data_IF_777463978073
#
_entry.id   IF_777463978073
#
_cell.length_a   1.000
_cell.length_b   1.000
_cell.length_c   1.000
_cell.angle_alpha   90.00
_cell.angle_beta   90.00
_cell.angle_gamma   90.00
#
_symmetry.space_group_name_H-M   'P 1'
#
loop_
_entity.id
_entity.type
_entity.pdbx_description
1 polymer ?
#
# COMPACT_ATOMS: atom_id res chain seq x y z
N UNK A 1 -8.73 -6.89 -1.60
CA UNK A 1 -8.89 -5.33 -2.03
C UNK A 1 -8.06 -4.56 -0.58
N UNK A 2 -7.46 -3.69 -0.90
CA UNK A 2 -6.61 -2.54 -0.11
C UNK A 2 -7.40 -1.31 -0.32
N UNK A 3 -7.65 -0.74 0.77
CA UNK A 3 -7.92 0.61 1.11
C UNK A 3 -6.81 1.98 1.90
N UNK A 4 -6.67 2.95 1.80
CA UNK A 4 -5.35 3.52 2.00
C UNK A 4 -6.48 4.89 2.79
N UNK A 5 -5.85 5.42 3.86
CA UNK A 5 -6.22 6.72 4.56
C UNK A 5 -5.22 7.53 4.34
N UNK A 6 -5.49 8.25 3.53
CA UNK A 6 -3.99 9.42 3.23
C UNK A 6 -4.20 10.83 3.76
N UNK A 7 -3.98 11.50 4.16
CA UNK A 7 -4.04 12.76 4.36
C UNK A 7 -2.68 13.72 3.90
N UNK A 8 -3.14 14.84 3.37
CA UNK A 8 -1.96 15.81 3.10
C UNK A 8 -1.42 17.06 4.75
N UNK A 9 0.19 17.22 4.42
CA UNK A 9 0.48 17.66 5.46
C UNK A 9 1.65 18.63 4.45
N UNK A 10 2.40 19.22 5.21
CA UNK A 10 3.38 20.06 5.10
C UNK A 10 5.11 19.49 4.61
N UNK A 11 5.00 18.55 5.45
CA UNK A 11 6.05 17.12 5.06
C UNK A 11 5.79 16.64 3.91
N UNK A 12 4.76 16.05 3.53
CA UNK A 12 4.05 15.19 2.12
C UNK A 12 2.90 14.69 2.45
N UNK A 13 2.49 13.24 2.41
CA UNK A 13 1.83 12.29 2.14
C UNK A 13 1.80 11.62 4.08
N UNK A 14 0.62 11.29 4.72
CA UNK A 14 0.67 11.61 5.85
C UNK A 14 -0.49 9.68 5.37
N UNK A 15 -0.07 8.59 6.07
CA UNK A 15 -0.50 7.52 6.15
C UNK A 15 -1.31 7.00 7.53
N UNK A 16 -2.47 7.30 7.39
CA UNK A 16 -3.44 6.83 9.13
C UNK A 16 -3.68 5.38 9.28
N UNK A 17 -3.97 4.84 8.19
CA UNK A 17 -4.27 3.28 8.06
C UNK A 17 -4.23 2.72 6.65
N UNK A 18 -4.52 1.35 6.96
CA UNK A 18 -5.14 0.96 5.57
C UNK A 18 -5.12 -0.28 6.23
N UNK A 19 -6.44 -0.90 4.66
CA UNK A 19 -6.57 -2.39 5.10
C UNK A 19 -6.85 -3.28 3.90
N UNK A 20 -6.68 -4.51 4.36
CA UNK A 20 -6.12 -5.64 3.13
C UNK A 20 -7.55 -6.61 3.09
N UNK A 21 -7.65 -6.73 2.46
CA UNK A 21 -8.79 -7.80 2.52
C UNK A 21 -8.09 -9.33 1.63
N UNK A 22 -7.98 -10.08 2.50
CA UNK A 22 -7.28 -11.36 1.69
C UNK A 22 -8.73 -12.33 1.35
N UNK A 23 -8.77 -13.39 0.64
CA UNK A 23 -9.38 -14.44 0.19
C UNK A 23 -8.59 -15.91 0.40
N UNK A 24 -9.15 -17.09 1.18
CA UNK A 24 -8.18 -18.05 1.50
C UNK A 24 -9.21 -18.68 1.60
N UNK A 25 -9.40 -20.03 0.47
CA UNK A 25 -10.30 -20.83 0.72
C UNK A 25 -11.83 -20.54 0.76
N UNK A 26 -12.17 -19.68 0.05
CA UNK A 26 -14.03 -18.50 0.11
C UNK A 26 -13.40 -18.25 1.40
N UNK A 27 -12.95 -17.69 2.43
CA UNK A 27 -13.30 -17.45 3.45
C UNK A 27 -12.44 -15.50 3.17
N UNK A 28 -13.02 -14.61 3.78
CA UNK A 28 -12.82 -13.38 3.32
C UNK A 28 -11.94 -12.97 4.82
N UNK A 29 -10.82 -12.35 4.76
CA UNK A 29 -10.05 -11.78 6.02
C UNK A 29 -9.39 -10.51 6.02
N UNK A 30 -9.84 -9.81 6.39
CA UNK A 30 -10.27 -8.47 6.60
C UNK A 30 -8.89 -7.53 7.92
N UNK A 31 -8.07 -7.02 7.13
CA UNK A 31 -6.75 -7.23 8.13
C UNK A 31 -7.16 -5.06 7.97
N UNK A 32 -7.11 -4.29 9.57
CA UNK A 32 -6.98 -3.07 9.22
C UNK A 32 -5.98 -2.35 10.22
N UNK A 33 -4.54 -2.37 9.51
CA UNK A 33 -3.69 -1.33 10.29
C UNK A 33 -3.84 0.14 10.20
N UNK A 34 -3.38 0.56 11.65
CA UNK A 34 -3.82 1.70 12.34
C UNK A 34 -2.41 2.54 12.55
N UNK A 35 -1.82 3.60 11.85
CA UNK A 35 -0.36 3.79 11.64
C UNK A 35 0.07 4.86 12.67
N UNK A 36 0.76 5.12 13.52
CA UNK A 36 1.42 6.35 14.21
C UNK A 36 0.99 7.44 13.65
N UNK A 37 0.77 8.45 14.43
CA UNK A 37 0.32 9.75 14.34
C UNK A 37 1.76 10.23 13.81
N UNK A 38 1.39 10.99 12.32
CA UNK A 38 2.49 11.75 11.71
C UNK A 38 3.59 10.81 10.98
N UNK A 39 3.52 9.50 10.90
CA UNK A 39 3.76 8.72 10.62
C UNK A 39 3.47 9.60 8.38
N UNK A 40 4.99 9.39 7.47
CA UNK A 40 4.60 9.79 6.38
C UNK A 40 4.89 8.18 5.86
N UNK A 41 3.85 8.37 4.27
CA UNK A 41 3.63 7.13 3.29
C UNK A 41 5.12 6.28 2.95
N UNK A 42 6.28 7.43 2.83
CA UNK A 42 7.79 6.34 2.92
C UNK A 42 8.21 6.18 3.76
N UNK A 43 7.67 6.59 5.10
CA UNK A 43 7.88 6.27 6.85
C UNK A 43 6.99 5.97 7.53
N UNK A 44 6.44 4.77 7.83
CA UNK A 44 5.24 4.58 8.59
C UNK A 44 5.72 3.49 9.65
N UNK A 45 5.08 3.55 10.46
CA UNK A 45 4.92 2.13 11.40
C UNK A 45 3.43 2.28 11.63
N UNK A 46 3.02 0.90 11.23
CA UNK A 46 1.60 0.76 11.07
C UNK A 46 1.45 -0.63 11.75
N UNK A 47 0.08 -1.13 13.06
CA UNK A 47 0.03 -1.82 13.67
C UNK A 47 -1.43 -2.75 13.12
N UNK A 48 -1.77 -3.79 13.18
CA UNK A 48 -2.80 -4.47 12.98
C UNK A 48 -3.18 -5.82 14.14
N UNK A 49 -3.35 -5.98 15.17
CA UNK A 49 -3.07 -6.84 16.29
C UNK A 49 -1.79 -7.31 17.09
N UNK A 50 -0.95 -8.25 17.13
CA UNK A 50 -0.01 -8.57 16.98
C UNK A 50 1.16 -8.41 15.87
N UNK A 51 0.69 -8.15 15.05
CA UNK A 51 1.73 -7.39 13.75
C UNK A 51 1.54 -5.72 13.46
N UNK A 52 3.13 -5.70 13.21
CA UNK A 52 3.18 -4.21 13.19
C UNK A 52 4.30 -4.27 11.82
N UNK A 53 3.63 -3.25 11.26
CA UNK A 53 4.27 -2.93 9.51
C UNK A 53 5.62 -2.12 9.60
N UNK A 54 6.63 -2.07 9.59
CA UNK A 54 7.30 -0.63 9.15
C UNK A 54 7.47 -0.74 7.60
N UNK A 55 7.26 0.93 6.90
CA UNK A 55 7.85 0.80 5.80
C UNK A 55 9.00 2.13 5.89
N UNK A 56 9.89 1.55 5.01
CA UNK A 56 10.68 2.67 4.79
C UNK A 56 11.03 2.68 3.33
N UNK A 57 11.24 4.17 2.56
CA UNK A 57 11.17 4.73 0.95
C UNK A 57 11.67 5.77 0.98
N UNK A 58 11.67 5.92 -0.45
CA UNK A 58 12.22 7.55 -1.01
C UNK A 58 11.35 8.37 -1.80
N UNK A 59 11.45 9.47 -1.96
CA UNK A 59 11.04 10.00 -3.69
C UNK A 59 12.12 10.11 -4.54
N UNK A 60 11.81 8.89 -5.31
CA UNK A 60 12.05 8.87 -6.51
C UNK A 60 12.57 10.10 -7.57
N UNK A 61 10.99 10.83 -7.48
CA UNK A 61 11.42 12.42 -8.16
C UNK A 61 9.72 12.21 -8.93
N UNK A 62 9.56 13.41 -10.04
CA UNK A 62 8.14 13.41 -10.54
C UNK A 62 8.50 12.69 -12.09
N UNK A 63 7.36 12.45 -12.45
CA UNK A 63 6.99 11.42 -13.70
C UNK A 63 5.71 11.65 -14.46
N UNK A 64 5.81 11.89 -15.26
CA UNK A 64 4.69 12.27 -16.37
C UNK A 64 4.15 10.69 -16.77
N UNK A 65 2.85 10.33 -16.49
CA UNK A 65 2.15 9.21 -16.63
C UNK A 65 0.93 9.61 -17.87
N UNK A 66 0.81 8.87 -19.03
CA UNK A 66 -0.56 8.75 -19.80
C UNK A 66 -2.07 7.97 -18.91
N UNK A 67 -2.77 8.79 -18.78
CA UNK A 67 -4.10 8.38 -18.22
C UNK A 67 -5.21 8.68 -18.88
N UNK A 68 -5.64 7.29 -20.07
CA UNK A 68 -6.30 7.55 -21.46
C UNK A 68 -6.10 8.75 -22.30
N UNK A 69 -6.43 9.36 -22.88
CA UNK A 69 -5.75 10.67 -23.82
C UNK A 69 -5.09 11.55 -22.92
N UNK A 70 -4.67 11.78 -21.63
CA UNK A 70 -4.32 12.99 -20.87
C UNK A 70 -3.37 12.35 -20.25
N UNK A 71 -2.07 13.86 -20.37
CA UNK A 71 -0.67 13.38 -19.37
C UNK A 71 -0.91 14.13 -17.54
N UNK A 72 -0.26 13.13 -17.03
CA UNK A 72 -0.66 13.32 -15.61
C UNK A 72 0.84 13.68 -14.71
N UNK A 73 1.04 14.33 -14.78
CA UNK A 73 2.65 14.56 -13.61
C UNK A 73 2.14 14.05 -12.06
N UNK A 74 3.07 12.98 -12.01
CA UNK A 74 2.78 12.22 -10.85
C UNK A 74 4.14 12.03 -9.64
N UNK A 75 4.19 12.23 -8.38
CA UNK A 75 5.07 11.87 -7.63
C UNK A 75 5.32 10.57 -7.83
N UNK A 76 6.51 9.61 -7.73
CA UNK A 76 7.15 8.27 -7.64
C UNK A 76 7.99 8.23 -6.50
N UNK A 77 7.32 7.31 -5.64
CA UNK A 77 7.60 6.76 -4.26
C UNK A 77 8.03 5.42 -4.56
N UNK A 78 9.15 5.21 -3.93
CA UNK A 78 9.57 3.84 -3.84
C UNK A 78 9.66 3.22 -2.41
N UNK A 79 8.79 2.24 -1.79
CA UNK A 79 8.77 2.30 -0.50
C UNK A 79 9.24 0.42 -0.51
N UNK A 80 9.97 0.08 1.04
CA UNK A 80 10.33 -1.38 1.49
C UNK A 80 9.23 -1.57 2.94
N UNK A 81 8.49 -2.65 2.82
CA UNK A 81 8.05 -2.59 4.18
C UNK A 81 8.64 -4.10 4.46
N UNK A 82 8.22 -4.66 5.66
CA UNK A 82 8.58 -4.86 6.94
C UNK A 82 7.19 -5.47 7.59
N UNK A 83 7.09 -6.89 7.89
CA UNK A 83 5.87 -7.16 8.86
C UNK A 83 6.95 -8.00 9.68
N UNK A 84 6.20 -7.78 11.47
CA UNK A 84 7.48 -8.61 12.22
C UNK A 84 5.90 -8.45 13.47
N UNK A 85 6.35 -10.22 13.92
CA UNK A 85 4.81 -10.40 14.74
C UNK A 85 4.37 -11.35 14.51
N UNK A 86 2.73 -11.51 14.83
CA UNK A 86 2.24 -13.24 14.50
C UNK A 86 2.68 -12.80 12.97
N UNK A 87 2.24 -12.30 11.75
CA UNK A 87 2.19 -12.50 10.48
C UNK A 87 3.95 -11.55 10.48
N UNK A 88 4.51 -12.68 9.77
CA UNK A 88 5.85 -12.14 9.48
C UNK A 88 6.25 -12.27 7.57
N UNK A 89 7.54 -11.21 7.15
CA UNK A 89 7.18 -11.09 5.62
C UNK A 89 8.35 -9.48 5.11
N UNK A 90 8.15 -9.23 4.25
CA UNK A 90 8.73 -8.37 3.46
C UNK A 90 7.83 -7.99 2.54
N UNK A 91 7.68 -6.32 1.77
CA UNK A 91 7.18 -6.24 0.76
C UNK A 91 8.00 -5.05 -0.02
N UNK A 92 7.17 -4.74 -1.19
CA UNK A 92 7.74 -3.27 -1.94
C UNK A 92 6.40 -3.19 -2.35
N UNK A 93 6.73 -1.49 -2.78
CA UNK A 93 5.62 -0.53 -2.90
C UNK A 93 5.97 0.59 -3.80
N UNK A 94 5.65 0.09 -5.05
CA UNK A 94 6.13 1.51 -5.70
C UNK A 94 4.54 1.95 -6.11
N UNK A 95 4.83 3.65 -6.15
CA UNK A 95 3.24 4.38 -5.82
C UNK A 95 3.57 5.81 -6.79
N UNK A 96 2.79 5.68 -7.98
CA UNK A 96 2.78 6.77 -8.65
C UNK A 96 1.49 7.76 -8.08
N UNK A 97 1.64 8.97 -7.45
CA UNK A 97 0.78 9.82 -6.80
C UNK A 97 0.65 11.11 -7.73
N UNK A 98 -0.96 11.41 -8.03
CA UNK A 98 -1.21 12.44 -8.63
C UNK A 98 -0.69 13.25 -7.17
N UNK A 99 -1.21 15.14 -7.53
CA UNK A 99 -0.80 15.97 -6.36
C UNK A 99 -1.82 16.08 -5.13
N UNK A 100 -3.33 15.46 -5.34
CA UNK A 100 -4.32 15.12 -4.74
C UNK A 100 -4.26 14.32 -4.55
N UNK A 101 -3.16 13.03 -4.25
CA UNK A 101 -3.15 11.61 -3.69
C UNK A 101 -3.67 10.83 -4.31
N UNK A 102 -4.02 11.08 -5.28
CA UNK A 102 -5.15 9.86 -6.31
C UNK A 102 -4.08 9.16 -7.05
N UNK A 103 -3.84 8.06 -6.46
CA UNK A 103 -2.82 6.80 -7.09
C UNK A 103 -3.12 6.38 -8.93
N UNK A 104 -2.41 7.00 -9.45
CA UNK A 104 -2.05 6.86 -10.87
C UNK A 104 -1.90 5.77 -11.71
N UNK A 105 -0.56 5.11 -10.54
CA UNK A 105 -0.20 3.93 -11.14
C UNK A 105 0.26 3.40 -9.91
N UNK A 106 -0.03 1.44 -9.50
CA UNK A 106 1.34 1.10 -7.63
C UNK A 106 1.28 -0.71 -8.27
N UNK A 107 2.13 -0.51 -8.19
CA UNK A 107 3.04 -2.03 -7.58
C UNK A 107 2.92 -2.14 -6.37
N UNK A 108 2.78 -3.55 -5.99
CA UNK A 108 3.05 -4.29 -5.07
C UNK A 108 3.33 -5.39 -4.79
N UNK A 109 4.43 -5.84 -4.15
CA UNK A 109 4.93 -7.08 -3.90
C UNK A 109 4.82 -7.47 -2.35
N UNK A 110 4.38 -8.37 -2.21
CA UNK A 110 4.45 -8.90 -0.76
C UNK A 110 4.87 -10.46 -0.54
N UNK A 111 5.26 -10.61 0.96
CA UNK A 111 5.91 -12.21 0.61
C UNK A 111 5.52 -12.24 2.34
N UNK A 112 4.60 -13.47 2.58
CA UNK A 112 4.78 -13.46 4.29
C UNK A 112 4.47 -14.69 4.30
N UNK A 113 4.50 -15.15 6.24
CA UNK A 113 4.02 -16.43 6.81
C UNK A 113 3.34 -16.05 7.90
N UNK A 114 2.70 -16.89 8.47
CA UNK A 114 1.76 -16.74 9.35
C UNK A 114 1.71 -18.02 9.89
N UNK A 115 1.73 -18.13 11.15
CA UNK A 115 1.68 -19.78 11.82
C UNK A 115 0.75 -20.34 11.94
N UNK A 116 0.01 -21.61 11.99
CA UNK A 116 -0.89 -22.07 12.17
C UNK A 116 -0.78 -23.35 12.32
N UNK A 117 -1.85 -24.31 12.67
CA UNK A 117 -1.49 -25.45 13.64
C UNK A 117 -1.06 -26.29 12.80
N UNK A 118 -1.09 -26.60 11.65
CA UNK A 118 -0.29 -27.57 10.51
C UNK A 118 1.08 -26.87 10.06
N UNK A 119 1.58 -26.01 10.46
CA UNK A 119 2.04 -25.28 9.96
C UNK A 119 2.16 -23.76 9.53
N UNK A 120 3.71 -23.01 8.98
CA UNK A 120 3.33 -22.31 8.61
C UNK A 120 2.39 -21.81 7.44
N UNK A 121 1.98 -20.70 6.94
CA UNK A 121 0.94 -20.52 5.57
C UNK A 121 1.94 -19.39 5.53
N UNK A 122 2.50 -19.83 4.49
CA UNK A 122 2.92 -18.89 3.22
C UNK A 122 1.96 -18.26 2.11
N UNK A 123 2.32 -16.33 2.32
CA UNK A 123 1.34 -15.60 1.24
C UNK A 123 2.43 -14.94 0.52
N UNK A 124 1.65 -14.73 -0.80
CA UNK A 124 2.57 -14.48 -1.77
C UNK A 124 1.78 -13.79 -3.15
N UNK A 125 2.09 -12.50 -3.17
CA UNK A 125 1.32 -11.93 -4.03
C UNK A 125 2.36 -10.40 -4.66
N UNK A 126 1.56 -9.92 -5.93
CA UNK A 126 2.14 -9.18 -7.03
C UNK A 126 0.80 -8.65 -7.84
N UNK A 127 0.69 -7.20 -7.19
CA UNK A 127 -0.35 -6.69 -7.75
C UNK A 127 0.13 -5.45 -8.52
N UNK A 128 -0.28 -5.34 -9.94
CA UNK A 128 -0.02 -4.03 -10.43
C UNK A 128 -1.87 -3.28 -11.12
N UNK A 129 -1.69 -2.52 -10.07
CA UNK A 129 -3.04 -1.09 -10.95
C UNK A 129 -2.45 -0.19 -11.46
N UNK A 130 -3.35 0.30 -12.38
CA UNK A 130 -3.28 1.52 -13.76
C UNK A 130 -4.61 2.09 -13.67
N UNK A 131 -4.51 3.10 -13.43
CA UNK A 131 -5.76 3.99 -13.75
C UNK A 131 -5.99 4.22 -15.01
N UNK A 132 -7.24 3.75 -15.15
CA UNK A 132 -7.62 4.14 -16.96
C UNK A 132 -8.17 5.20 -17.32
N UNK A 133 -8.86 5.93 -16.52
CA UNK A 133 -9.59 7.22 -16.70
C UNK A 133 -10.11 7.96 -15.45
N UNK A 134 -9.37 8.91 -15.71
CA UNK A 134 -9.36 10.15 -14.64
C UNK A 134 -11.20 10.72 -14.44
N UNK A 135 -11.77 10.30 -15.08
CA UNK A 135 -13.19 10.57 -14.61
C UNK A 135 -13.98 9.12 -13.95
N UNK A 136 -14.85 9.46 -13.20
CA UNK A 136 -15.50 8.17 -12.54
C UNK A 136 -15.99 7.29 -13.18
N UNK A 137 -15.94 6.01 -13.12
CA UNK A 137 -16.65 4.93 -13.92
C UNK A 137 -18.14 5.36 -13.76
N UNK A 138 -18.95 4.67 -14.70
CA UNK A 138 -20.61 5.09 -14.22
C UNK A 138 -20.52 3.43 -14.07
N UNK A 139 -21.19 3.58 -12.59
CA UNK A 139 -21.05 2.06 -11.94
C UNK A 139 -22.54 1.57 -12.92
#
# INVERSE_FOLDING_TARGET
MTSWELCRSKRGWLLRGFSELHTFFGRRDQRTYRCRSGSLLVDATCSAGDTTETAEGTTVGTETLTVGERQVETLHLDVRTRLDGETRGTGTRELWLRSDGLPVRWILTNESATPSVVGDVHYRERLELTLLSLAPGAG
#
